data_IF_685196557718
#
_entry.id   IF_685196557718
#
_cell.length_a   1.000
_cell.length_b   1.000
_cell.length_c   1.000
_cell.angle_alpha   90.00
_cell.angle_beta   90.00
_cell.angle_gamma   90.00
#
_symmetry.space_group_name_H-M   'P 1'
#
loop_
_entity.id
_entity.type
_entity.pdbx_description
1 polymer ?
#
# COMPACT_ATOMS: atom_id res chain seq x y z
N UNK A 1 -9.17 11.59 -2.23
CA UNK A 1 -9.35 11.31 -0.58
C UNK A 1 -10.67 11.55 -0.22
N UNK A 2 -11.77 10.84 0.19
CA UNK A 2 -12.63 10.86 1.34
C UNK A 2 -11.99 10.56 2.64
N UNK A 3 -11.97 11.36 3.00
CA UNK A 3 -11.72 11.21 4.74
C UNK A 3 -12.46 12.19 5.38
N UNK A 4 -14.37 12.05 5.66
CA UNK A 4 -14.63 12.72 6.57
C UNK A 4 -14.63 13.02 7.79
N UNK A 5 -14.18 11.94 8.24
CA UNK A 5 -14.70 11.01 10.20
C UNK A 5 -13.08 11.47 10.61
N UNK A 6 -11.88 10.87 10.32
CA UNK A 6 -10.90 11.27 10.61
C UNK A 6 -9.75 12.68 10.25
N UNK A 7 -10.34 12.90 9.49
CA UNK A 7 -9.36 14.14 8.68
C UNK A 7 -7.98 14.12 8.46
N UNK A 8 -7.62 12.67 8.35
CA UNK A 8 -6.23 11.93 8.08
C UNK A 8 -6.17 11.81 6.46
N UNK A 9 -5.32 12.25 5.31
CA UNK A 9 -5.25 12.18 4.30
C UNK A 9 -4.58 11.38 3.82
N UNK A 10 -4.51 9.94 2.70
CA UNK A 10 -3.44 9.22 2.39
C UNK A 10 -3.81 9.10 1.34
N UNK A 11 -2.60 9.17 0.72
CA UNK A 11 -2.38 8.59 -0.86
C UNK A 11 -1.33 7.81 -1.27
N UNK A 12 -1.53 7.29 -2.43
CA UNK A 12 -0.97 5.74 -2.37
C UNK A 12 -0.57 6.02 -4.22
N UNK A 13 0.25 5.73 -4.67
CA UNK A 13 0.45 5.28 -6.09
C UNK A 13 1.41 4.37 -6.08
N UNK A 14 1.72 3.19 -7.26
CA UNK A 14 2.09 2.09 -7.45
C UNK A 14 2.88 2.46 -8.68
N UNK A 15 3.85 1.71 -8.84
CA UNK A 15 4.43 1.86 -10.11
C UNK A 15 4.91 0.56 -10.67
N UNK A 16 4.02 0.23 -12.04
CA UNK A 16 4.27 -1.36 -12.47
C UNK A 16 5.57 -1.43 -13.76
N UNK A 17 6.08 -2.41 -13.44
CA UNK A 17 7.02 -2.94 -14.44
C UNK A 17 7.29 -2.56 -15.87
N UNK A 18 5.55 -2.64 -16.46
CA UNK A 18 5.35 -1.36 -17.50
C UNK A 18 5.14 0.24 -17.90
N UNK A 19 6.20 0.75 -16.22
CA UNK A 19 5.89 1.96 -16.30
C UNK A 19 4.88 3.10 -16.02
N UNK A 20 3.55 2.22 -16.17
CA UNK A 20 2.09 3.17 -15.57
C UNK A 20 2.29 2.81 -14.06
N UNK A 21 1.38 4.16 -13.84
CA UNK A 21 1.25 4.49 -12.26
C UNK A 21 -0.03 4.22 -12.09
N UNK A 22 -0.71 3.08 -11.31
CA UNK A 22 -1.82 3.46 -10.86
C UNK A 22 -1.91 3.88 -9.31
N UNK A 23 -3.28 4.85 -8.98
CA UNK A 23 -3.03 5.84 -7.65
C UNK A 23 -4.38 5.00 -7.10
N UNK A 24 -4.02 5.37 -5.78
CA UNK A 24 -4.92 4.90 -4.39
C UNK A 24 -5.24 6.43 -3.30
N UNK A 25 -6.39 6.13 -2.75
CA UNK A 25 -6.40 7.24 -1.68
C UNK A 25 -7.57 6.48 -0.86
N UNK A 26 -7.06 6.90 0.55
CA UNK A 26 -7.94 6.36 1.50
C UNK A 26 -9.73 6.58 1.45
N UNK A 27 -10.94 5.84 1.41
CA UNK A 27 -12.15 6.11 1.54
C UNK A 27 -12.53 5.07 2.79
N UNK A 28 -13.08 6.49 3.44
CA UNK A 28 -13.83 6.38 4.82
C UNK A 28 -15.33 6.26 4.24
N UNK A 29 -16.36 5.61 5.51
CA UNK A 29 -17.19 5.53 5.54
C UNK A 29 -17.50 5.86 7.21
N UNK A 30 -19.23 5.74 7.78
CA UNK A 30 -19.51 6.10 8.86
C UNK A 30 -19.16 4.77 9.94
N UNK A 31 -19.32 3.41 9.32
CA UNK A 31 -19.32 1.98 9.91
C UNK A 31 -17.80 2.04 9.51
N UNK A 32 -16.65 2.40 10.26
CA UNK A 32 -15.27 2.42 10.22
C UNK A 32 -15.00 1.42 9.33
N UNK A 33 -15.10 -0.04 9.78
CA UNK A 33 -14.49 -1.12 9.84
C UNK A 33 -14.95 -1.31 8.04
N UNK A 34 -15.45 -1.04 7.38
CA UNK A 34 -15.60 -0.87 6.04
C UNK A 34 -14.47 -0.41 5.31
N UNK A 35 -13.90 1.10 5.69
CA UNK A 35 -13.06 2.06 5.87
C UNK A 35 -12.01 1.13 4.54
N UNK A 36 -11.64 1.90 3.47
CA UNK A 36 -9.97 1.06 2.65
C UNK A 36 -9.50 2.42 2.83
N UNK A 37 -7.94 1.65 2.77
CA UNK A 37 -7.05 2.46 3.18
C UNK A 37 -6.29 2.74 1.51
N UNK A 38 -5.60 4.01 1.29
CA UNK A 38 -5.02 4.26 -0.25
C UNK A 38 -3.99 2.87 -0.28
N UNK A 39 -3.00 2.43 0.25
CA UNK A 39 -2.24 1.27 -0.77
C UNK A 39 -3.34 -0.30 -0.78
N UNK A 40 -4.56 0.08 0.00
CA UNK A 40 -5.56 -1.29 -0.87
C UNK A 40 -6.60 -0.55 -1.95
N UNK A 41 -6.68 0.61 -1.61
CA UNK A 41 -7.32 1.38 -3.43
C UNK A 41 -6.57 0.69 -4.45
N UNK A 42 -5.16 1.26 -4.21
CA UNK A 42 -4.39 1.17 -5.22
C UNK A 42 -3.78 -0.26 -5.93
N UNK A 43 -3.86 -1.38 -4.92
CA UNK A 43 -3.17 -2.28 -5.51
C UNK A 43 -4.60 -3.13 -5.87
N UNK A 44 -5.76 -2.57 -5.07
CA UNK A 44 -7.04 -3.64 -5.29
C UNK A 44 -7.11 -2.95 -7.17
N UNK A 45 -6.67 -1.93 -7.58
CA UNK A 45 -7.42 -1.15 -8.79
C UNK A 45 -6.51 -1.67 -9.22
N UNK A 46 -5.11 -1.98 -9.33
CA UNK A 46 -4.26 -2.50 -10.15
C UNK A 46 -4.26 -4.02 -10.34
N UNK A 47 -5.21 -5.41 -9.67
CA UNK A 47 -5.59 -6.09 -9.81
C UNK A 47 -6.74 -6.14 -10.89
N UNK A 48 -7.61 -5.50 -10.18
CA UNK A 48 -8.77 -5.04 -11.30
C UNK A 48 -8.46 -4.71 -12.97
N UNK A 49 -6.99 -4.22 -13.08
CA UNK A 49 -6.73 -3.82 -14.45
C UNK A 49 -5.51 -4.87 -15.09
N UNK A 50 -5.29 -6.04 -14.13
CA UNK A 50 -4.89 -7.21 -14.77
C UNK A 50 -3.19 -7.01 -14.11
N UNK A 51 -3.02 -6.31 -13.42
CA UNK A 51 -1.59 -6.62 -12.89
C UNK A 51 -1.53 -7.89 -11.76
N UNK A 52 -0.43 -8.30 -11.81
CA UNK A 52 -0.10 -9.64 -11.37
C UNK A 52 0.80 -9.54 -10.02
N UNK A 53 1.55 -10.31 -9.14
CA UNK A 53 2.99 -10.62 -8.51
C UNK A 53 3.97 -10.59 -9.54
N UNK A 54 4.84 -9.96 -9.61
CA UNK A 54 5.75 -9.63 -10.50
C UNK A 54 5.59 -8.26 -10.72
N UNK A 55 4.26 -7.99 -11.61
CA UNK A 55 4.39 -6.81 -12.22
C UNK A 55 4.65 -5.16 -11.12
N UNK A 56 4.45 -5.44 -9.75
CA UNK A 56 4.62 -4.35 -9.49
C UNK A 56 6.15 -3.89 -9.07
N UNK A 57 6.69 -3.01 -9.16
CA UNK A 57 7.97 -2.89 -8.83
C UNK A 57 7.88 -1.85 -7.93
N UNK A 58 7.41 -0.79 -7.00
CA UNK A 58 7.32 -0.04 -6.34
C UNK A 58 5.90 0.27 -5.46
N UNK A 59 5.88 0.67 -4.25
CA UNK A 59 4.78 1.80 -4.04
C UNK A 59 5.23 2.90 -3.17
N UNK A 60 4.86 4.18 -3.51
CA UNK A 60 4.54 5.56 -2.81
C UNK A 60 3.66 5.24 -1.88
N UNK A 61 3.61 5.85 -1.03
CA UNK A 61 2.65 6.48 0.44
C UNK A 61 3.06 7.80 1.23
N UNK A 62 2.05 8.75 0.57
CA UNK A 62 2.23 10.09 1.93
C UNK A 62 1.09 10.16 2.27
N UNK A 63 1.52 11.20 3.72
CA UNK A 63 0.29 11.56 4.35
C UNK A 63 1.07 13.01 4.78
N UNK A 64 -0.48 13.35 5.24
CA UNK A 64 -0.08 14.39 6.29
C UNK A 64 0.63 15.22 7.29
N UNK A 65 1.37 13.85 7.81
CA UNK A 65 1.98 14.29 8.89
C UNK A 65 3.64 14.16 8.50
N UNK A 66 4.01 14.55 9.84
CA UNK A 66 5.62 14.11 9.98
C UNK A 66 6.04 13.48 11.27
N UNK A 67 6.50 12.56 11.36
CA UNK A 67 7.24 11.52 10.63
C UNK A 67 6.23 11.36 9.69
N UNK A 68 6.46 10.49 8.38
CA UNK A 68 6.07 9.69 7.41
C UNK A 68 5.32 8.96 8.14
N UNK A 69 3.91 8.67 8.26
CA UNK A 69 2.71 7.34 8.89
C UNK A 69 3.52 5.73 7.41
N UNK A 70 3.32 4.84 8.45
CA UNK A 70 3.74 3.53 8.12
C UNK A 70 2.75 3.45 7.36
N UNK A 71 2.32 2.26 6.85
CA UNK A 71 1.39 1.74 6.33
C UNK A 71 0.63 0.80 7.33
N UNK A 72 -0.56 0.64 7.72
CA UNK A 72 -0.80 -0.41 8.53
C UNK A 72 -0.89 -1.77 8.26
N UNK A 73 -1.03 -2.07 9.56
CA UNK A 73 -1.21 -4.21 9.42
C UNK A 73 -1.62 -4.43 8.10
N UNK A 74 -2.77 -4.21 8.26
CA UNK A 74 -4.06 -4.52 7.00
C UNK A 74 -3.65 -4.56 5.81
N UNK A 75 -2.77 -3.03 5.67
CA UNK A 75 -1.80 -2.76 4.00
C UNK A 75 -0.74 -3.35 3.70
N UNK A 76 0.10 -3.65 4.81
CA UNK A 76 1.09 -4.55 5.02
C UNK A 76 1.06 -6.44 4.34
N UNK A 77 -0.22 -6.82 5.02
CA UNK A 77 -0.30 -8.26 4.76
C UNK A 77 -1.16 -8.26 3.50
N UNK A 78 -1.83 -7.27 3.04
CA UNK A 78 -2.26 -7.20 1.83
C UNK A 78 -1.36 -6.77 0.75
N UNK A 79 -0.56 -6.22 1.01
CA UNK A 79 0.98 -5.81 -0.15
C UNK A 79 1.67 -6.94 0.08
N UNK A 80 1.54 -7.97 0.68
CA UNK A 80 2.56 -9.07 0.81
C UNK A 80 1.67 -9.93 -0.04
N UNK A 81 0.45 -10.27 -0.24
CA UNK A 81 -0.29 -10.74 -1.49
C UNK A 81 0.43 -10.65 -2.76
N UNK A 82 0.73 -9.42 -3.09
CA UNK A 82 0.78 -8.99 -4.16
C UNK A 82 2.44 -8.49 -5.01
N UNK A 83 2.71 -8.42 -3.80
CA UNK A 83 4.45 -7.63 -3.78
C UNK A 83 5.33 -8.45 -3.43
N UNK A 84 6.96 -9.14 -3.78
CA UNK A 84 7.84 -9.79 -3.73
C UNK A 84 8.03 -8.95 -2.26
N UNK A 85 8.74 -9.57 -1.52
CA UNK A 85 9.14 -9.27 0.03
C UNK A 85 10.34 -7.80 -0.13
N UNK A 86 11.06 -7.77 -0.96
CA UNK A 86 11.81 -7.13 -1.38
C UNK A 86 11.39 -5.77 -2.10
N UNK A 87 9.92 -5.90 -2.24
CA UNK A 87 9.51 -4.53 -3.29
C UNK A 87 9.95 -3.20 -2.55
N UNK A 88 10.30 -2.36 -2.50
CA UNK A 88 10.63 -1.08 -2.18
C UNK A 88 9.40 -0.07 -1.85
N UNK A 89 8.52 0.09 -0.16
CA UNK A 89 8.01 0.81 0.07
C UNK A 89 8.62 2.16 0.40
N UNK A 90 7.67 3.23 -0.20
CA UNK A 90 8.29 4.85 -0.24
C UNK A 90 7.38 5.33 0.66
N UNK A 91 7.63 6.14 2.31
CA UNK A 91 6.47 6.47 2.53
C UNK A 91 7.35 8.43 3.16
N UNK A 92 6.12 9.19 2.20
CA UNK A 92 6.31 10.19 2.40
C UNK A 92 5.80 11.25 3.77
N UNK A 93 6.16 12.19 4.25
CA UNK A 93 5.92 13.24 4.97
C UNK A 93 4.86 14.49 4.32
N UNK A 94 4.11 15.11 4.68
CA UNK A 94 3.64 16.64 4.57
C UNK A 94 4.84 17.65 3.91
N UNK A 95 5.85 17.33 4.41
CA UNK A 95 7.06 18.31 4.08
C UNK A 95 7.87 17.31 2.65
N UNK A 96 7.75 16.49 2.22
CA UNK A 96 8.55 15.82 1.50
C UNK A 96 9.43 15.04 1.52
N UNK A 97 9.48 14.87 2.62
CA UNK A 97 10.74 13.96 3.19
C UNK A 97 10.39 12.30 3.35
N UNK A 98 11.22 11.59 3.00
CA UNK A 98 10.97 10.27 2.85
C UNK A 98 11.64 9.10 3.87
N UNK A 99 11.43 8.08 4.48
CA UNK A 99 11.68 6.96 4.42
C UNK A 99 11.78 6.03 3.62
N UNK A 100 12.08 5.22 3.21
CA UNK A 100 12.32 3.71 2.24
C UNK A 100 12.18 2.84 2.92
N UNK A 101 11.58 1.50 2.63
CA UNK A 101 12.04 0.43 3.47
C UNK A 101 11.50 -0.85 2.38
N UNK A 102 11.72 -2.03 2.67
CA UNK A 102 11.33 -2.85 1.89
C UNK A 102 10.09 -3.57 2.38
N UNK A 103 9.24 -4.43 2.12
CA UNK A 103 8.42 -4.64 2.62
C UNK A 103 8.64 -5.93 3.54
N UNK A 104 9.88 -6.37 3.72
CA UNK A 104 10.11 -7.65 4.54
C UNK A 104 10.13 -6.89 5.76
N UNK A 105 11.12 -5.27 5.47
CA UNK A 105 11.30 -4.67 6.66
C UNK A 105 10.22 -4.03 7.59
N UNK A 106 8.94 -3.51 6.74
CA UNK A 106 7.60 -3.46 7.81
C UNK A 106 7.43 -4.66 8.12
N UNK A 107 6.91 -6.05 7.51
CA UNK A 107 6.32 -7.47 7.77
C UNK A 107 7.28 -8.42 7.61
N UNK A 108 8.14 -8.59 8.54
CA UNK A 108 9.33 -9.14 8.90
C UNK A 108 8.66 -10.97 9.49
N UNK A 109 8.82 -12.09 8.85
CA UNK A 109 8.58 -13.32 8.91
C UNK A 109 7.04 -12.99 8.19
N UNK A 110 6.30 -12.79 7.17
CA UNK A 110 5.11 -12.48 7.18
C UNK A 110 4.57 -14.04 6.49
N UNK A 111 3.46 -14.07 6.69
CA UNK A 111 2.57 -15.40 6.34
C UNK A 111 2.20 -14.46 4.49
N UNK A 112 2.39 -15.67 3.57
CA UNK A 112 2.11 -15.34 2.48
C UNK A 112 1.92 -16.53 2.03
N UNK A 113 1.63 -16.09 0.53
CA UNK A 113 1.41 -17.39 -1.29
C UNK A 113 2.26 -18.50 -0.37
N UNK A 114 3.55 -18.46 -0.04
CA UNK A 114 3.94 -19.73 -0.05
C UNK A 114 3.93 -20.50 1.44
N UNK A 115 2.65 -19.96 1.94
CA UNK A 115 2.93 -20.57 3.91
C UNK A 115 1.28 -21.50 3.58
N UNK A 116 0.81 -21.56 2.43
CA UNK A 116 -0.47 -22.20 1.94
C UNK A 116 -0.02 -23.74 1.32
N UNK A 117 -0.17 -24.76 1.60
CA UNK A 117 -0.57 -25.42 0.53
C UNK A 117 -0.61 -25.73 -0.90
N UNK A 118 0.09 -25.67 -1.00
CA UNK A 118 0.06 -25.83 -2.72
C UNK A 118 -0.68 -26.89 -3.49
N UNK A 119 -1.93 -26.34 -4.68
CA UNK A 119 -3.15 -27.27 -4.95
C UNK A 119 -2.92 -26.96 -6.58
#
# INVERSE_FOLDING_TARGET
MNSPYSKFRVGASLLLTSGQIIRGANVENAAYPVGTCAERTALGTAVVEGARRGDIRALAVATDISPPASPCGMCRQYIREFCEPSMPVLMYDKDGKSTVLTLEQLLPMSFGPESLPMH
#
